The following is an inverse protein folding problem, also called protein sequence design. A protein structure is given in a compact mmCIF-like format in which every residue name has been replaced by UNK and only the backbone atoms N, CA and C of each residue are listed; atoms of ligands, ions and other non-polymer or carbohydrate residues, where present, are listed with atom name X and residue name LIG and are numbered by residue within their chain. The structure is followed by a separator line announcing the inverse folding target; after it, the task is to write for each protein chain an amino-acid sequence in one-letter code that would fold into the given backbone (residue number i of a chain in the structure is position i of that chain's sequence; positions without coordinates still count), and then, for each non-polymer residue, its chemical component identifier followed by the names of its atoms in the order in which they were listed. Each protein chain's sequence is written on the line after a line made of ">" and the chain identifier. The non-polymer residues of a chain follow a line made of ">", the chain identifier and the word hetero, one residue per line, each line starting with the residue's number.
data_IF_511560159988
#
_entry.id   IF_511560159988
#
_cell.length_a   1.000
_cell.length_b   1.000
_cell.length_c   1.000
_cell.angle_alpha   90.00
_cell.angle_beta   90.00
_cell.angle_gamma   90.00
#
_symmetry.space_group_name_H-M   'P 1'
#
loop_
_entity.id
_entity.type
_entity.pdbx_description
1 polymer ?
#
# COMPACT_ATOMS: atom_id res chain seq x y z
N UNK A 1 -1.16 -17.22 1.99
CA UNK A 1 -0.33 -15.42 1.65
C UNK A 1 -1.12 -14.33 2.08
N UNK A 2 -0.76 -13.42 2.80
CA UNK A 2 -1.61 -12.13 3.34
C UNK A 2 -1.21 -11.19 2.78
N UNK A 3 -2.16 -10.00 1.92
CA UNK A 3 -1.07 -9.03 1.34
C UNK A 3 -1.79 -7.90 2.42
N UNK A 4 -0.71 -7.02 2.36
CA UNK A 4 -0.75 -5.82 3.47
C UNK A 4 -0.41 -4.89 2.25
N UNK A 5 -1.41 -3.98 2.46
CA UNK A 5 -1.35 -2.28 1.56
C UNK A 5 -1.56 -1.42 2.87
N UNK A 6 -0.27 -0.61 2.58
CA UNK A 6 0.14 0.72 2.91
C UNK A 6 -0.69 2.21 2.65
N UNK A 7 -1.53 2.88 2.93
CA UNK A 7 -1.98 3.99 2.37
C UNK A 7 -1.39 5.30 3.28
N UNK A 8 -0.88 6.25 2.74
CA UNK A 8 -1.20 7.54 3.61
C UNK A 8 -2.68 8.40 3.57
N UNK A 9 -3.05 9.03 4.57
CA UNK A 9 -4.64 9.63 4.29
C UNK A 9 -4.21 10.99 5.44
N UNK A 10 -4.76 11.93 4.57
CA UNK A 10 -4.48 13.18 5.05
C UNK A 10 -6.25 13.64 5.56
N UNK A 11 -6.48 13.21 7.11
CA UNK A 11 -7.81 13.15 7.66
C UNK A 11 -8.08 14.57 8.39
N UNK A 12 -9.28 15.13 7.75
CA UNK A 12 -9.51 16.30 8.11
C UNK A 12 -10.12 16.54 9.80
N UNK A 13 -10.02 16.88 10.99
CA UNK A 13 -10.70 16.48 12.14
C UNK A 13 -11.30 17.64 12.47
N UNK A 14 -12.86 17.25 12.69
CA UNK A 14 -14.13 18.43 13.17
C UNK A 14 -13.47 19.57 14.01
N UNK A 15 -14.34 20.69 14.14
CA UNK A 15 -13.89 21.97 14.81
C UNK A 15 -13.24 21.43 16.80
N UNK A 16 -14.55 20.92 16.96
CA UNK A 16 -14.40 20.47 18.58
C UNK A 16 -13.05 19.17 18.90
N UNK A 17 -12.57 18.60 18.00
CA UNK A 17 -12.18 17.14 17.49
C UNK A 17 -11.01 16.88 18.33
N UNK A 18 -10.86 16.29 19.65
CA UNK A 18 -9.44 16.07 20.32
C UNK A 18 -8.89 14.70 19.81
N UNK A 19 -7.49 14.65 19.81
CA UNK A 19 -6.79 13.28 19.52
C UNK A 19 -7.37 11.85 19.92
N UNK A 20 -8.31 11.57 21.13
CA UNK A 20 -8.84 10.32 21.13
C UNK A 20 -9.98 10.34 20.55
N UNK A 21 -10.67 11.40 19.92
CA UNK A 21 -11.96 11.10 19.18
C UNK A 21 -11.45 10.83 17.59
N UNK A 22 -10.12 11.04 16.88
CA UNK A 22 -9.29 10.70 16.01
C UNK A 22 -9.33 9.36 16.09
N UNK A 23 -8.51 8.87 17.07
CA UNK A 23 -8.37 7.44 17.38
C UNK A 23 -9.51 6.54 17.63
N UNK A 24 -10.67 7.21 17.93
CA UNK A 24 -12.37 6.16 18.38
C UNK A 24 -12.94 6.25 16.68
N UNK A 25 -12.76 7.32 15.82
CA UNK A 25 -13.13 7.44 14.40
C UNK A 25 -12.08 6.01 13.54
N UNK A 26 -10.77 6.03 13.68
CA UNK A 26 -10.24 5.03 13.07
C UNK A 26 -10.70 3.88 13.75
N UNK A 27 -11.19 3.24 14.70
CA UNK A 27 -11.42 1.94 15.15
C UNK A 27 -13.14 2.42 14.73
N UNK A 28 -13.13 3.00 14.64
CA UNK A 28 -15.21 3.00 13.78
C UNK A 28 -15.14 2.45 12.48
N UNK A 29 -16.47 1.87 12.03
CA UNK A 29 -17.00 1.04 10.92
C UNK A 29 -17.02 2.06 9.96
N UNK A 30 -17.10 3.34 10.21
CA UNK A 30 -17.13 4.81 9.59
C UNK A 30 -16.23 4.29 8.42
N UNK A 31 -15.06 4.40 9.56
CA UNK A 31 -13.45 4.96 8.63
C UNK A 31 -13.09 3.71 7.77
N UNK A 32 -13.48 2.47 8.37
CA UNK A 32 -13.16 1.04 7.23
C UNK A 32 -13.96 1.45 6.48
N UNK A 33 -15.22 2.03 6.13
CA UNK A 33 -16.41 2.10 4.73
C UNK A 33 -15.59 3.06 4.13
N UNK A 34 -14.97 4.03 4.59
CA UNK A 34 -14.97 5.47 4.22
C UNK A 34 -13.21 4.73 3.44
N UNK A 35 -12.26 4.12 4.07
CA UNK A 35 -11.14 3.58 3.91
C UNK A 35 -11.00 2.98 2.47
N UNK A 36 -12.36 1.99 2.97
CA UNK A 36 -12.43 0.64 1.49
C UNK A 36 -13.10 1.38 0.12
N UNK A 37 -13.76 2.46 0.52
CA UNK A 37 -14.09 3.12 -0.75
C UNK A 37 -12.54 3.88 -1.42
N UNK A 38 -11.57 4.23 -0.86
CA UNK A 38 -10.06 4.92 -1.50
C UNK A 38 -9.62 3.78 -1.92
N UNK A 39 -9.36 2.90 -0.98
CA UNK A 39 -8.51 1.79 -1.50
C UNK A 39 -9.04 0.42 -2.58
N UNK A 40 -10.11 0.16 -2.21
CA UNK A 40 -10.78 -0.61 -3.48
C UNK A 40 -10.47 -0.54 -4.68
N UNK A 41 -10.79 0.92 -5.65
CA UNK A 41 -10.39 0.98 -6.79
C UNK A 41 -8.94 1.06 -7.18
N UNK A 42 -8.06 1.25 -6.19
CA UNK A 42 -6.34 1.19 -6.21
C UNK A 42 -6.34 -0.71 -6.23
N UNK A 43 -6.78 -1.60 -5.49
CA UNK A 43 -6.14 -2.56 -5.57
C UNK A 43 -7.43 -3.44 -6.98
N UNK A 44 -7.75 -2.85 -7.29
CA UNK A 44 -8.40 -3.47 -8.47
C UNK A 44 -7.92 -2.91 -9.96
N UNK A 45 -7.08 -1.37 -9.87
CA UNK A 45 -6.08 -1.05 -10.59
C UNK A 45 -4.79 -1.80 -10.93
N UNK A 46 -4.25 -2.46 -9.76
CA UNK A 46 -3.31 -3.14 -9.57
C UNK A 46 -2.85 -4.55 -9.33
N UNK A 47 -2.11 -5.08 -10.43
CA UNK A 47 -2.00 -6.29 -10.72
C UNK A 47 -0.72 -6.61 -10.68
N UNK A 48 -0.01 -7.01 -10.03
CA UNK A 48 1.43 -7.06 -9.96
C UNK A 48 2.00 -8.49 -10.44
N UNK A 49 2.77 -8.84 -11.62
CA UNK A 49 3.14 -10.05 -11.91
C UNK A 49 3.80 -10.88 -10.45
N UNK A 50 3.40 -11.97 -10.76
CA UNK A 50 4.42 -13.22 -10.26
C UNK A 50 5.71 -12.71 -9.52
N UNK A 51 6.05 -12.60 -8.33
CA UNK A 51 7.46 -12.11 -7.69
C UNK A 51 8.48 -13.56 -8.66
N UNK A 52 8.22 -14.14 -9.44
CA UNK A 52 9.02 -15.32 -10.28
C UNK A 52 9.47 -14.71 -11.51
N UNK A 53 8.76 -14.07 -12.11
CA UNK A 53 8.42 -13.06 -13.23
C UNK A 53 9.55 -12.48 -12.81
N UNK A 54 9.80 -11.57 -12.16
CA UNK A 54 10.97 -10.18 -12.05
C UNK A 54 12.33 -11.40 -12.08
N UNK A 55 12.29 -12.24 -10.56
CA UNK A 55 13.62 -12.98 -10.86
C UNK A 55 14.09 -13.31 -11.90
N UNK A 56 13.21 -13.44 -12.90
CA UNK A 56 13.57 -14.92 -14.37
C UNK A 56 14.28 -13.57 -15.15
N UNK A 57 13.54 -11.97 -14.69
CA UNK A 57 13.97 -11.31 -16.17
C UNK A 57 15.60 -10.59 -15.42
N UNK A 58 15.41 -10.44 -13.97
CA UNK A 58 17.13 -9.67 -13.70
C UNK A 58 17.96 -11.25 -14.16
N UNK A 59 17.74 -12.43 -14.13
CA UNK A 59 18.60 -13.34 -14.48
C UNK A 59 18.88 -13.01 -16.44
N UNK A 60 18.54 -12.79 -16.82
CA UNK A 60 18.48 -12.07 -18.26
C UNK A 60 19.20 -10.57 -18.55
N UNK A 61 19.33 -10.20 -17.60
CA UNK A 61 20.04 -8.64 -18.30
C UNK A 61 20.79 -8.56 -18.53
N UNK A 62 21.01 -7.69 -19.95
CA UNK A 62 22.57 -7.77 -20.39
C UNK A 62 22.64 -5.93 -20.63
N UNK A 63 23.76 -6.32 -20.89
CA UNK A 63 24.66 -4.57 -21.03
C UNK A 63 24.75 -4.04 -22.24
N UNK A 64 24.11 -5.12 -23.46
CA UNK A 64 23.98 -4.29 -24.65
C UNK A 64 22.58 -4.21 -25.14
N UNK A 65 22.54 -2.96 -25.77
CA UNK A 65 20.86 -3.10 -25.75
C UNK A 65 21.48 -3.04 -27.80
N UNK A 66 19.94 -3.77 -28.04
CA UNK A 66 19.96 -4.16 -29.52
C UNK A 66 19.29 -2.16 -30.27
N UNK A 67 20.33 -2.75 -31.00
CA UNK A 67 20.07 -1.45 -31.90
C UNK A 67 18.87 -1.40 -32.66
N UNK A 68 17.79 -0.25 -32.03
CA UNK A 68 16.52 -0.32 -32.50
C UNK A 68 15.59 0.13 -31.73
N UNK A 69 15.40 -0.32 -30.33
CA UNK A 69 14.49 -0.79 -29.14
C UNK A 69 14.78 0.35 -28.11
N UNK A 70 13.97 1.21 -28.70
CA UNK A 70 13.60 2.50 -27.71
C UNK A 70 12.31 2.35 -26.61
N UNK A 71 12.68 2.20 -25.04
CA UNK A 71 11.92 2.26 -23.99
C UNK A 71 10.91 2.93 -23.65
N UNK A 72 9.73 2.54 -24.32
CA UNK A 72 8.68 3.41 -24.38
C UNK A 72 8.12 3.94 -22.59
N UNK A 73 8.66 3.20 -21.64
CA UNK A 73 8.85 3.53 -20.16
C UNK A 73 8.99 4.76 -19.91
N UNK A 74 10.38 4.86 -19.94
CA UNK A 74 10.84 5.91 -19.68
C UNK A 74 11.57 7.01 -20.63
N UNK A 75 10.80 6.73 -22.31
CA UNK A 75 11.39 7.54 -23.40
C UNK A 75 12.46 7.60 -23.51
N UNK A 76 14.00 7.77 -22.84
CA UNK A 76 15.23 8.18 -22.82
C UNK A 76 15.77 6.35 -23.61
N UNK A 77 17.19 7.28 -24.40
CA UNK A 77 18.16 6.77 -25.14
C UNK A 77 19.13 6.14 -24.21
N UNK A 78 19.29 6.84 -23.55
CA UNK A 78 20.38 6.87 -22.70
C UNK A 78 20.57 5.36 -21.66
N UNK A 79 21.55 4.91 -21.72
CA UNK A 79 21.54 3.48 -21.16
C UNK A 79 21.46 3.18 -19.34
N UNK A 80 20.57 3.05 -19.24
CA UNK A 80 19.75 2.46 -17.84
C UNK A 80 20.05 1.05 -18.00
N UNK A 81 20.65 1.00 -16.61
CA UNK A 81 21.57 -0.15 -16.15
C UNK A 81 20.30 -1.44 -16.58
N UNK A 82 20.97 -2.02 -17.59
CA UNK A 82 20.95 -3.39 -18.05
C UNK A 82 19.75 -3.46 -18.85
N UNK A 83 19.23 -4.10 -20.10
CA UNK A 83 18.68 -4.71 -21.09
C UNK A 83 17.51 -5.97 -20.94
N UNK A 84 16.28 -6.19 -20.82
CA UNK A 84 15.83 -7.58 -20.59
C UNK A 84 14.63 -7.50 -22.01
N UNK A 85 14.43 -8.43 -22.66
CA UNK A 85 13.37 -8.90 -23.61
C UNK A 85 12.45 -10.21 -23.24
N UNK A 86 11.38 -9.27 -22.82
CA UNK A 86 10.09 -10.35 -22.41
C UNK A 86 9.73 -11.41 -23.70
N UNK A 87 9.13 -12.22 -23.17
CA UNK A 87 8.32 -13.54 -24.40
C UNK A 87 7.85 -12.89 -24.86
N UNK A 88 7.01 -11.80 -25.03
CA UNK A 88 6.20 -11.04 -25.73
C UNK A 88 7.24 -10.70 -27.28
N UNK A 89 8.39 -10.36 -26.88
CA UNK A 89 9.59 -9.97 -27.83
C UNK A 89 9.95 -8.39 -27.64
N UNK A 90 9.24 -7.93 -27.02
CA UNK A 90 8.84 -6.60 -26.84
C UNK A 90 10.72 -6.37 -25.73
N UNK A 91 11.12 -5.27 -25.89
CA UNK A 91 12.54 -4.78 -24.93
C UNK A 91 12.24 -3.80 -23.56
N UNK A 92 12.73 -3.57 -23.31
CA UNK A 92 13.43 -2.54 -22.22
C UNK A 92 14.30 -2.34 -21.36
N UNK A 93 14.64 -1.79 -20.45
CA UNK A 93 15.47 -1.00 -19.31
C UNK A 93 14.93 -2.31 -18.43
N UNK A 94 15.96 -3.07 -17.74
CA UNK A 94 15.15 -3.68 -16.09
C UNK A 94 15.03 -3.08 -15.70
N UNK A 95 15.09 -1.82 -14.89
CA UNK A 95 14.41 -0.88 -13.60
C UNK A 95 13.23 -0.92 -14.12
N UNK A 96 12.84 -0.14 -15.74
CA UNK A 96 11.85 0.28 -15.87
C UNK A 96 10.79 -0.87 -16.08
N UNK A 97 11.01 -1.91 -16.41
CA UNK A 97 10.15 -3.08 -16.49
C UNK A 97 9.97 -3.78 -15.34
N UNK A 98 11.14 -3.91 -14.74
CA UNK A 98 10.71 -4.12 -13.47
C UNK A 98 9.87 -3.31 -12.43
N UNK A 99 9.72 -1.94 -12.26
CA UNK A 99 9.11 -1.20 -11.75
C UNK A 99 7.79 -1.57 -11.94
N UNK A 100 7.90 -1.66 -13.59
CA UNK A 100 6.03 -1.91 -14.37
C UNK A 100 5.45 -3.00 -13.31
N UNK A 101 6.03 -3.87 -13.38
CA UNK A 101 5.58 -5.20 -13.43
C UNK A 101 5.10 -5.81 -11.88
N UNK A 102 6.12 -4.90 -11.11
CA UNK A 102 5.52 -4.78 -9.33
C UNK A 102 4.12 -3.76 -9.21
N UNK A 103 4.15 -3.31 -10.55
CA UNK A 103 2.07 -2.49 -10.40
C UNK A 103 1.29 -3.25 -11.47
N UNK A 104 1.91 -3.86 -12.37
CA UNK A 104 0.90 -4.63 -13.38
C UNK A 104 1.54 -5.65 -14.15
N UNK A 105 0.53 -6.48 -14.40
CA UNK A 105 1.00 -7.59 -14.75
C UNK A 105 0.99 -7.83 -16.14
N UNK A 106 1.05 -6.78 -17.28
CA UNK A 106 0.98 -6.97 -18.50
C UNK A 106 2.48 -6.11 -19.13
N UNK A 107 2.48 -6.72 -20.53
CA UNK A 107 3.52 -5.77 -21.23
C UNK A 107 3.09 -4.48 -21.76
N UNK A 108 3.85 -3.25 -21.30
CA UNK A 108 3.44 -2.08 -21.50
C UNK A 108 2.84 -1.76 -22.99
N UNK A 109 2.99 -2.62 -24.17
CA UNK A 109 3.04 -2.32 -25.35
C UNK A 109 2.06 -2.90 -26.02
N UNK A 110 2.19 -4.40 -25.86
CA UNK A 110 0.94 -5.50 -26.50
C UNK A 110 -0.20 -5.73 -25.52
N UNK A 111 0.06 -6.01 -24.27
CA UNK A 111 -0.54 -6.43 -23.19
C UNK A 111 -0.62 -7.49 -22.83
N UNK A 112 0.16 -8.02 -23.25
CA UNK A 112 0.71 -9.91 -22.93
C UNK A 112 0.90 -9.88 -21.29
N UNK A 113 -0.15 -11.21 -21.07
CA UNK A 113 -0.29 -11.14 -19.88
C UNK A 113 0.44 -12.01 -18.86
N UNK A 114 1.21 -11.79 -17.83
CA UNK A 114 2.03 -12.39 -17.12
C UNK A 114 1.15 -13.07 -15.91
N UNK A 115 1.80 -14.39 -15.63
CA UNK A 115 1.36 -14.76 -13.68
C UNK A 115 1.19 -13.86 -13.07
N UNK A 116 0.27 -13.37 -12.26
CA UNK A 116 -0.32 -12.05 -11.28
C UNK A 116 0.41 -12.76 -9.94
N UNK A 117 1.04 -12.02 -9.16
CA UNK A 117 1.20 -11.81 -7.88
C UNK A 117 0.14 -12.72 -6.91
N UNK A 118 -1.14 -12.49 -7.01
CA UNK A 118 -2.36 -12.83 -6.60
C UNK A 118 -3.70 -12.89 -7.78
N UNK A 119 -4.20 -14.17 -7.03
CA UNK A 119 -5.16 -14.40 -8.09
C UNK A 119 -6.37 -14.56 -6.95
N UNK A 120 -7.67 -14.52 -7.21
CA UNK A 120 -9.25 -15.25 -6.10
C UNK A 120 -9.85 -13.78 -5.74
N UNK A 121 -10.60 -14.38 -4.41
CA UNK A 121 -10.96 -13.77 -3.79
C UNK A 121 -10.66 -13.23 -2.53
N UNK A 122 -10.28 -12.00 -1.94
CA UNK A 122 -9.66 -12.32 -0.55
C UNK A 122 -10.94 -11.12 0.35
N UNK A 123 -10.83 -11.22 1.63
CA UNK A 123 -11.27 -10.63 2.47
C UNK A 123 -10.62 -10.14 3.66
N UNK A 124 -11.04 -8.09 3.57
CA UNK A 124 -10.84 -7.50 4.51
C UNK A 124 -10.21 -8.19 5.56
N UNK A 125 -8.77 -8.66 6.05
CA UNK A 125 -9.03 -9.33 7.78
C UNK A 125 -8.29 -8.16 9.01
N UNK A 126 -7.68 -7.33 8.31
CA UNK A 126 -7.38 -6.18 9.15
C UNK A 126 -7.35 -4.62 8.98
N UNK A 127 -7.54 -3.70 9.67
CA UNK A 127 -7.10 -2.82 9.12
C UNK A 127 -6.38 -1.52 10.29
N UNK A 128 -5.36 -1.73 10.17
CA UNK A 128 -4.65 -1.13 11.20
C UNK A 128 -4.35 0.50 10.83
N UNK A 129 -4.64 1.85 11.69
CA UNK A 129 -4.64 2.94 10.97
C UNK A 129 -3.85 3.48 12.66
N UNK A 130 -2.52 4.07 11.89
CA UNK A 130 -1.57 4.70 12.94
C UNK A 130 -1.47 6.15 12.33
N UNK A 131 -1.95 7.35 13.78
CA UNK A 131 -1.83 8.52 13.71
C UNK A 131 -0.42 9.52 13.46
N UNK A 132 0.05 10.38 12.71
CA UNK A 132 1.28 10.30 12.53
C UNK A 132 1.44 11.56 13.66
N UNK A 133 2.47 11.47 14.46
CA UNK A 133 2.36 12.51 15.57
C UNK A 133 3.83 13.26 14.75
N UNK A 134 3.77 15.06 14.61
CA UNK A 134 4.52 15.82 14.98
C UNK A 134 5.66 15.89 16.31
N UNK A 135 6.63 16.28 15.79
CA UNK A 135 8.18 16.47 17.00
C UNK A 135 7.92 16.82 18.46
N UNK A 136 6.92 17.44 18.49
CA UNK A 136 6.49 18.42 19.68
C UNK A 136 5.47 17.60 19.85
N UNK A 137 4.52 17.09 19.24
CA UNK A 137 3.69 15.48 20.06
C UNK A 137 4.74 14.54 20.21
N UNK A 138 5.60 13.87 20.09
CA UNK A 138 6.63 12.70 20.26
C UNK A 138 6.87 13.18 21.91
N UNK A 139 7.23 13.75 22.41
CA UNK A 139 7.64 14.65 23.75
C UNK A 139 6.26 14.93 24.49
N UNK A 140 5.37 14.73 24.39
CA UNK A 140 4.60 15.32 25.26
C UNK A 140 3.94 13.77 25.87
N UNK A 141 3.72 14.52 26.96
CA UNK A 141 3.19 12.93 28.10
C UNK A 141 1.86 12.34 27.70
N UNK A 142 1.43 11.28 27.16
CA UNK A 142 0.32 10.68 26.71
C UNK A 142 -1.03 11.12 27.12
N UNK A 143 -1.44 11.50 28.32
CA UNK A 143 -2.12 12.15 28.90
C UNK A 143 -2.89 13.10 28.20
N UNK A 144 -1.63 14.14 27.88
CA UNK A 144 -1.89 15.46 27.11
C UNK A 144 -2.04 15.47 25.65
N UNK A 145 -1.38 14.41 25.29
CA UNK A 145 -1.30 13.81 23.48
C UNK A 145 -2.36 13.38 23.48
N UNK A 146 -3.37 13.42 23.87
CA UNK A 146 -5.01 12.35 23.88
C UNK A 146 -5.96 13.41 24.23
N UNK A 147 -5.85 14.48 24.98
CA UNK A 147 -6.65 15.50 25.55
C UNK A 147 -6.17 16.76 24.49
N UNK A 148 -4.94 16.79 23.40
CA UNK A 148 -4.63 17.67 22.50
C UNK A 148 -6.35 18.09 21.33
N UNK A 149 -6.28 19.58 21.12
CA UNK A 149 -7.37 19.69 20.71
C UNK A 149 -6.57 19.67 19.17
N UNK A 150 -7.16 19.15 18.09
CA UNK A 150 -7.09 19.17 17.07
C UNK A 150 -7.90 19.61 15.91
N UNK A 151 -9.07 20.55 16.72
CA UNK A 151 -10.19 21.02 15.74
C UNK A 151 -9.78 21.58 14.46
N UNK A 152 -10.09 21.52 13.67
CA UNK A 152 -9.74 21.95 12.17
C UNK A 152 -8.34 21.30 11.86
N UNK A 153 -7.65 20.88 12.68
CA UNK A 153 -6.20 20.31 11.80
C UNK A 153 -6.54 19.38 10.74
N UNK A 154 -5.51 19.31 10.41
CA UNK A 154 -4.96 17.86 9.31
C UNK A 154 -4.05 16.82 9.84
N UNK A 155 -4.64 15.60 10.28
CA UNK A 155 -3.77 14.96 10.37
C UNK A 155 -3.49 13.83 9.94
N UNK A 156 -2.11 13.44 9.56
CA UNK A 156 -1.86 12.48 9.11
C UNK A 156 -1.74 11.00 9.32
N UNK A 157 -2.37 9.81 8.90
CA UNK A 157 -2.39 8.68 8.75
C UNK A 157 -2.20 7.49 8.10
N UNK A 158 -0.84 6.77 8.35
CA UNK A 158 -0.39 5.32 7.92
C UNK A 158 -1.74 4.28 7.99
N UNK A 159 -2.67 3.74 6.94
CA UNK A 159 -3.57 3.26 7.55
C UNK A 159 -2.67 1.53 6.56
N UNK A 160 -2.78 0.51 7.35
CA UNK A 160 -2.28 -0.82 6.95
C UNK A 160 -3.29 -1.83 6.29
N UNK A 161 -3.78 -2.26 6.08
CA UNK A 161 -4.68 -2.78 5.35
C UNK A 161 -4.13 -4.17 4.64
N UNK A 162 -4.51 -5.69 5.76
CA UNK A 162 -4.19 -6.78 5.40
C UNK A 162 -5.26 -7.36 5.14
N UNK A 163 -5.40 -8.45 3.98
CA UNK A 163 -6.34 -8.71 3.23
C UNK A 163 -5.56 -10.51 3.08
N UNK A 164 -6.87 -11.17 3.49
CA UNK A 164 -6.38 -12.57 3.72
C UNK A 164 -7.54 -13.36 2.42
N UNK A 165 -6.62 -14.73 1.62
CA UNK A 165 -7.71 -15.05 0.55
C UNK A 165 -8.29 -16.07 1.18
N UNK A 166 -10.02 -16.00 0.41
CA UNK A 166 -10.93 -16.76 0.56
C UNK A 166 -10.76 -17.53 -0.03
N UNK A 167 -11.25 -18.66 0.74
CA UNK A 167 -11.64 -20.26 -0.30
C UNK A 167 -12.62 -19.99 -1.19
N UNK A 168 -12.77 -20.58 -2.34
CA UNK A 168 -13.61 -20.67 -3.33
C UNK A 168 -15.41 -20.80 -2.77
N UNK A 169 -15.49 -21.47 -1.11
CA UNK A 169 -16.17 -22.31 -0.69
C UNK A 169 -16.74 -21.67 0.40
N UNK A 170 -16.34 -20.82 0.78
CA UNK A 170 -16.28 -19.75 1.82
C UNK A 170 -17.89 -19.13 1.87
N UNK A 171 -18.60 -19.17 3.43
CA UNK A 171 -19.49 -18.51 3.44
C UNK A 171 -19.33 -16.92 3.50
N UNK A 172 -20.08 -15.65 2.84
CA UNK A 172 -19.60 -14.68 3.54
C UNK A 172 -19.79 -13.92 4.57
N UNK A 173 -20.37 -15.41 5.68
CA UNK A 173 -20.78 -14.23 6.90
C UNK A 173 -19.56 -14.32 7.81
N UNK A 174 -18.23 -14.82 7.60
CA UNK A 174 -17.21 -15.32 8.71
C UNK A 174 -16.05 -14.46 8.51
N UNK A 175 -15.73 -13.27 8.00
CA UNK A 175 -14.98 -12.35 8.15
C UNK A 175 -14.84 -11.18 8.76
N UNK A 176 -14.53 -11.24 10.02
CA UNK A 176 -14.83 -10.03 10.95
C UNK A 176 -13.66 -9.47 10.96
N UNK A 177 -13.31 -8.27 10.72
CA UNK A 177 -12.19 -7.32 10.27
C UNK A 177 -11.62 -6.99 11.90
N UNK A 178 -10.68 -7.00 11.92
CA UNK A 178 -9.66 -6.46 13.44
C UNK A 178 -9.57 -4.65 12.97
N UNK A 179 -10.23 -3.88 13.91
CA UNK A 179 -9.67 -2.83 13.94
C UNK A 179 -9.12 -2.42 14.88
N UNK A 180 -8.37 -1.33 14.49
CA UNK A 180 -7.03 -1.18 15.24
C UNK A 180 -6.58 0.36 15.50
N UNK A 181 -6.26 0.97 16.08
CA UNK A 181 -5.76 2.64 16.09
C UNK A 181 -4.53 2.97 16.74
N UNK A 182 -3.60 3.72 16.42
CA UNK A 182 -1.96 3.61 17.00
C UNK A 182 -1.85 5.26 16.52
N UNK A 183 -0.96 5.37 17.23
CA UNK A 183 -0.01 6.47 17.06
C UNK A 183 1.21 6.01 17.04
N UNK A 184 2.30 6.57 15.97
CA UNK A 184 3.47 6.54 15.64
C UNK A 184 4.20 7.61 15.47
N UNK A 185 5.11 7.66 16.12
CA UNK A 185 6.31 8.11 16.12
C UNK A 185 7.12 7.92 14.93
N UNK A 186 7.33 8.86 14.30
CA UNK A 186 8.41 8.95 13.22
C UNK A 186 9.44 9.07 13.39
N UNK A 187 9.98 9.42 14.75
CA UNK A 187 11.71 9.20 14.77
C UNK A 187 11.68 8.37 15.58
N UNK A 188 10.88 7.71 15.81
CA UNK A 188 11.81 6.43 16.89
C UNK A 188 10.75 5.00 16.39
N UNK A 189 10.08 5.48 15.50
CA UNK A 189 9.29 4.17 14.59
C UNK A 189 8.36 2.82 15.54
N UNK A 190 8.44 3.71 17.44
CA UNK A 190 7.43 3.01 18.12
C UNK A 190 6.04 3.34 17.59
N UNK A 191 5.37 2.86 17.93
CA UNK A 191 3.56 2.69 18.03
C UNK A 191 2.74 2.63 19.29
N UNK A 192 1.76 3.06 19.75
CA UNK A 192 1.19 2.78 20.99
C UNK A 192 -0.28 3.24 20.74
N UNK A 193 -1.22 2.44 21.65
CA UNK A 193 -2.41 3.17 22.01
C UNK A 193 -2.75 2.69 23.59
N UNK A 194 -3.99 3.67 23.97
CA UNK A 194 -4.46 4.10 25.19
C UNK A 194 -5.74 2.83 25.20
N UNK A 195 -6.18 2.44 24.09
CA UNK A 195 -7.12 1.53 24.53
C UNK A 195 -6.66 -0.07 24.97
N UNK A 196 -4.94 -0.23 24.70
CA UNK A 196 -4.25 -1.32 25.29
C UNK A 196 -4.42 -1.42 26.71
N UNK A 197 -5.13 -0.54 28.00
CA UNK A 197 -5.30 -0.81 28.71
C UNK A 197 -6.57 -1.03 29.51
N UNK A 198 -6.72 -2.24 29.61
CA UNK A 198 -8.11 -2.84 30.02
C UNK A 198 -7.24 -4.47 29.76
#
# INVERSE_FOLDING_TARGET
>A
MDITVHVEVQYHAPASAVTRDVLEMFRSTTWVRFMMRYVSPRLKSSSPADQSILDELESQETAEMHEGDECVICMSESPCDGHVRLPCGHSFHYPCISSWLQTQSTCPVCRFQFPKAFTGKYAVQKLKSAMVLSDEQTKMPRAELLALDIGKQVVRAVVSVTLVKVAAEADDEQFPCELSAWMLDPSAGETFSELDCK
#
